data_IF_293559452849
#
_entry.id   IF_293559452849
#
_cell.length_a   1.000
_cell.length_b   1.000
_cell.length_c   1.000
_cell.angle_alpha   90.00
_cell.angle_beta   90.00
_cell.angle_gamma   90.00
#
_symmetry.space_group_name_H-M   'P 1'
#
loop_
_entity.id
_entity.type
_entity.pdbx_description
1 polymer ?
#
# COMPACT_ATOMS: atom_id res chain seq x y z
N UNK A 1 7.41 -11.73 5.12
CA UNK A 1 6.58 -11.63 3.87
C UNK A 1 7.63 -11.09 3.38
N UNK A 2 7.99 -10.92 1.48
CA UNK A 2 8.64 -10.35 1.06
C UNK A 2 8.45 -8.41 0.28
N UNK A 3 9.00 -7.74 1.20
CA UNK A 3 8.17 -5.92 0.79
C UNK A 3 8.33 -5.94 -0.67
N UNK A 4 9.64 -5.91 -1.27
CA UNK A 4 9.77 -6.22 -2.65
C UNK A 4 8.64 -6.59 -3.81
N UNK A 5 8.19 -7.85 -3.06
CA UNK A 5 7.15 -8.40 -4.00
C UNK A 5 5.32 -7.87 -4.06
N UNK A 6 5.64 -7.71 -2.66
CA UNK A 6 4.50 -6.83 -2.60
C UNK A 6 4.38 -5.18 -3.21
N UNK A 7 5.11 -4.18 -3.53
CA UNK A 7 5.01 -3.29 -4.61
C UNK A 7 5.15 -3.63 -5.95
N UNK A 8 6.38 -4.66 -6.44
CA UNK A 8 5.73 -5.35 -7.76
C UNK A 8 4.75 -5.41 -7.88
N UNK A 9 3.70 -6.47 -7.24
CA UNK A 9 2.51 -7.27 -7.26
C UNK A 9 1.61 -5.94 -7.57
N UNK A 10 1.62 -4.55 -6.60
CA UNK A 10 0.61 -3.75 -6.80
C UNK A 10 0.76 -3.03 -8.05
N UNK A 11 2.18 -2.67 -8.30
CA UNK A 11 2.44 -1.96 -9.82
C UNK A 11 1.69 -2.83 -11.28
N UNK A 12 1.84 -4.04 -10.70
CA UNK A 12 1.30 -4.96 -12.16
C UNK A 12 -0.21 -4.73 -11.57
N UNK A 13 -0.83 -4.92 -10.90
CA UNK A 13 -2.05 -4.61 -10.57
C UNK A 13 -2.63 -3.47 -11.41
N UNK A 14 -2.12 -2.54 -10.56
CA UNK A 14 -2.73 -1.29 -11.15
C UNK A 14 -2.23 -0.73 -12.69
N UNK A 15 -1.53 -1.49 -13.32
CA UNK A 15 -1.04 -1.17 -14.81
C UNK A 15 -1.67 -1.99 -15.70
N UNK A 16 -2.44 -2.84 -15.31
CA UNK A 16 -3.20 -3.77 -15.92
C UNK A 16 -4.76 -3.52 -15.80
N UNK A 17 -4.89 -2.43 -14.48
CA UNK A 17 -6.10 -1.65 -14.40
C UNK A 17 -6.08 -0.36 -15.60
N UNK A 18 -4.94 -0.39 -16.17
CA UNK A 18 -4.89 1.11 -17.23
C UNK A 18 -4.29 1.95 -16.69
N UNK A 19 -4.32 2.21 -15.76
CA UNK A 19 -3.38 3.71 -15.39
C UNK A 19 -1.93 3.74 -15.49
N UNK A 20 -1.62 4.95 -15.70
CA UNK A 20 -0.28 5.16 -16.10
C UNK A 20 0.33 6.77 -15.68
N UNK A 21 -0.94 7.52 -15.24
CA UNK A 21 0.07 8.73 -14.38
C UNK A 21 -0.45 8.33 -13.05
N UNK A 22 0.41 7.30 -12.41
CA UNK A 22 0.50 6.96 -10.79
C UNK A 22 1.58 8.05 -9.67
N UNK A 23 1.07 8.48 -8.77
CA UNK A 23 1.47 9.36 -7.58
C UNK A 23 1.45 8.48 -6.46
N UNK A 24 2.66 8.93 -5.84
CA UNK A 24 2.85 7.80 -4.68
C UNK A 24 3.21 8.88 -3.14
N UNK A 25 2.70 8.42 -2.08
CA UNK A 25 2.18 8.59 -1.34
C UNK A 25 2.70 8.13 0.27
N UNK A 26 4.00 9.20 0.95
CA UNK A 26 4.29 8.17 2.21
C UNK A 26 4.85 8.59 3.18
N UNK A 27 4.66 7.78 4.07
CA UNK A 27 4.59 8.43 6.11
C UNK A 27 6.00 7.50 6.37
N UNK A 28 6.58 8.02 6.61
CA UNK A 28 8.15 7.57 7.55
C UNK A 28 8.80 7.09 6.71
N UNK A 29 8.94 7.20 5.58
CA UNK A 29 10.19 7.04 4.53
C UNK A 29 11.56 6.81 4.71
N UNK A 30 12.11 7.78 5.83
CA UNK A 30 13.52 7.49 6.14
C UNK A 30 13.98 6.16 7.43
N UNK A 31 12.91 6.32 8.02
CA UNK A 31 12.76 4.85 8.98
C UNK A 31 11.74 3.87 9.02
N UNK A 32 11.26 4.05 7.80
CA UNK A 32 10.35 2.76 7.87
C UNK A 32 11.05 1.70 6.07
N UNK A 33 11.85 1.05 6.80
CA UNK A 33 12.72 0.33 5.55
C UNK A 33 12.02 -0.37 4.67
N UNK A 34 10.71 -1.28 5.52
CA UNK A 34 9.46 -2.12 4.52
C UNK A 34 8.86 -1.34 3.60
N UNK A 35 8.37 0.00 3.79
CA UNK A 35 8.23 0.92 3.11
C UNK A 35 8.57 1.28 1.67
N UNK A 36 10.12 2.05 1.84
CA UNK A 36 11.13 1.95 0.81
C UNK A 36 10.83 0.96 -0.06
N UNK A 37 11.30 -0.66 0.75
CA UNK A 37 11.28 -2.01 -0.01
C UNK A 37 10.09 -2.05 -0.95
N UNK A 38 9.15 -1.43 -0.36
CA UNK A 38 7.53 -1.51 -1.32
C UNK A 38 7.39 -0.63 -2.48
N UNK A 39 7.87 0.90 -2.43
CA UNK A 39 7.94 1.81 -3.01
C UNK A 39 9.39 1.22 -4.30
N UNK A 40 10.61 0.68 -3.52
CA UNK A 40 11.13 -0.12 -4.27
C UNK A 40 10.75 -0.77 -5.61
N UNK A 41 10.25 -2.16 -5.08
CA UNK A 41 9.69 -2.73 -5.99
C UNK A 41 8.34 -2.67 -6.92
N UNK A 42 7.92 -1.47 -6.37
CA UNK A 42 7.00 -1.02 -7.16
C UNK A 42 7.50 -0.39 -8.57
N UNK A 43 8.51 0.78 -8.49
CA UNK A 43 8.96 1.99 -9.41
C UNK A 43 9.71 0.55 -10.04
N UNK A 44 10.61 -0.57 -9.75
CA UNK A 44 11.19 -1.00 -10.45
C UNK A 44 10.53 -2.06 -11.75
N UNK A 45 9.05 -2.14 -10.96
CA UNK A 45 7.73 -3.31 -12.35
C UNK A 45 7.36 -1.78 -13.07
N UNK A 46 7.62 -0.34 -12.77
CA UNK A 46 6.85 0.74 -13.33
C UNK A 46 8.18 0.60 -14.48
N UNK A 47 9.30 0.95 -13.83
CA UNK A 47 10.19 1.24 -15.02
C UNK A 47 10.35 -0.17 -16.03
N UNK A 48 9.77 -1.24 -15.82
CA UNK A 48 10.08 -2.46 -16.65
C UNK A 48 9.04 -1.97 -17.71
N UNK A 49 8.04 -1.32 -17.42
CA UNK A 49 6.67 -1.66 -18.72
C UNK A 49 7.39 0.03 -18.98
N UNK A 50 8.02 0.45 -18.99
CA UNK A 50 8.47 2.39 -19.82
C UNK A 50 7.53 3.20 -18.92
N UNK A 51 7.10 3.12 -17.55
CA UNK A 51 6.59 4.09 -16.67
C UNK A 51 7.35 4.37 -15.36
N UNK A 52 7.23 5.78 -14.97
CA UNK A 52 7.51 6.50 -14.01
C UNK A 52 6.60 6.83 -12.67
N UNK A 53 6.63 7.31 -11.58
CA UNK A 53 5.80 7.73 -11.23
C UNK A 53 5.70 9.53 -11.63
N UNK A 54 4.38 10.43 -11.48
CA UNK A 54 4.33 11.41 -12.61
C UNK A 54 4.76 12.17 -11.02
N UNK A 55 4.36 11.75 -9.73
CA UNK A 55 4.56 12.60 -8.62
C UNK A 55 4.67 11.75 -7.40
N UNK A 56 5.07 12.60 -6.53
CA UNK A 56 5.94 11.96 -5.15
C UNK A 56 5.51 12.81 -4.18
N UNK A 57 4.52 12.86 -2.54
CA UNK A 57 4.33 13.46 -1.54
C UNK A 57 5.05 12.30 -0.33
N UNK A 58 5.80 12.80 0.24
CA UNK A 58 6.47 12.25 1.88
C UNK A 58 6.16 13.23 2.48
N UNK A 59 5.89 12.47 4.11
CA UNK A 59 6.09 12.99 5.13
C UNK A 59 6.82 12.35 6.32
N UNK A 60 7.81 13.20 7.35
CA UNK A 60 8.27 12.44 8.41
C UNK A 60 7.66 12.11 9.56
N UNK A 61 6.04 12.55 9.59
CA UNK A 61 5.59 12.67 10.96
C UNK A 61 4.74 10.66 10.88
N UNK A 62 4.06 10.59 11.96
CA UNK A 62 3.38 9.31 11.91
C UNK A 62 2.09 9.38 10.68
N UNK A 63 1.23 7.57 10.83
CA UNK A 63 0.24 7.81 10.04
C UNK A 63 -1.02 8.23 10.16
N UNK A 64 -1.86 9.03 9.64
CA UNK A 64 -2.58 9.18 10.14
C UNK A 64 -4.00 9.75 8.99
N UNK A 65 -5.12 9.12 9.11
CA UNK A 65 -6.13 9.73 8.49
C UNK A 65 -6.01 11.18 7.54
N UNK A 66 -5.79 12.31 8.78
CA UNK A 66 -6.25 13.35 8.38
C UNK A 66 -4.88 13.63 7.08
N UNK A 67 -3.80 13.14 7.80
CA UNK A 67 -2.63 13.55 6.96
C UNK A 67 -2.68 12.71 5.31
N UNK A 68 -3.50 12.00 5.40
CA UNK A 68 -3.82 11.20 4.02
C UNK A 68 -4.11 11.98 3.26
N UNK A 69 -5.45 12.65 4.34
CA UNK A 69 -6.30 13.90 3.42
C UNK A 69 -5.54 15.04 2.81
N UNK A 70 -4.83 15.55 3.77
CA UNK A 70 -3.80 17.08 3.37
C UNK A 70 -3.02 16.41 2.08
N UNK A 71 -2.59 15.38 1.87
CA UNK A 71 -1.25 14.84 1.21
C UNK A 71 -2.12 14.93 -0.59
N UNK A 72 -3.45 13.53 0.11
CA UNK A 72 -4.08 13.71 -1.36
C UNK A 72 -4.65 14.83 -2.07
N UNK A 73 -5.41 16.24 -1.17
CA UNK A 73 -5.21 17.54 -1.62
C UNK A 73 -4.44 17.69 -2.25
N UNK A 74 -3.02 17.82 -1.34
CA UNK A 74 -1.65 18.82 -2.27
C UNK A 74 -1.39 18.21 -3.41
N UNK A 75 -1.58 16.85 -3.78
CA UNK A 75 -0.90 16.04 -5.11
C UNK A 75 -1.69 16.49 -5.92
N UNK A 76 -3.08 16.23 -5.55
CA UNK A 76 -4.31 16.67 -6.89
C UNK A 76 -4.32 17.94 -7.27
N UNK A 77 -4.16 18.74 -6.72
CA UNK A 77 -3.83 20.20 -6.65
C UNK A 77 -3.13 20.82 -7.78
N UNK A 78 -1.74 19.84 -7.38
CA UNK A 78 -0.54 20.33 -7.88
C UNK A 78 -0.43 19.75 -9.47
N UNK A 79 -0.88 18.15 -9.33
CA UNK A 79 -0.76 17.80 -10.47
C UNK A 79 -2.37 16.37 -10.91
N UNK A 80 -2.90 17.10 -12.01
CA UNK A 80 -4.07 17.05 -11.63
C UNK A 80 -4.16 15.93 -13.10
N UNK A 81 -3.11 15.40 -13.50
CA UNK A 81 -3.00 14.64 -14.41
C UNK A 81 -2.82 12.71 -13.64
N UNK A 82 -2.96 13.06 -12.13
CA UNK A 82 -2.52 11.49 -11.73
C UNK A 82 -3.60 11.46 -11.88
N UNK A 83 -3.97 9.60 -12.20
CA UNK A 83 -5.29 8.71 -12.55
C UNK A 83 -4.89 7.64 -11.26
N UNK A 84 -3.88 7.87 -10.86
CA UNK A 84 -3.81 6.83 -9.38
C UNK A 84 -2.77 7.28 -8.09
N UNK A 85 -3.45 6.63 -6.99
CA UNK A 85 -2.71 7.13 -5.68
C UNK A 85 -2.17 5.88 -5.23
N UNK A 86 -0.99 5.86 -4.75
CA UNK A 86 -0.66 4.48 -4.07
C UNK A 86 0.18 5.32 -2.92
N UNK A 87 -0.95 4.35 -2.09
CA UNK A 87 -0.10 5.05 -0.42
C UNK A 87 0.79 4.42 -0.11
N UNK A 88 1.89 4.23 1.11
CA UNK A 88 2.69 3.61 1.44
C UNK A 88 1.88 2.48 2.48
N UNK A 89 0.94 2.86 2.85
CA UNK A 89 -0.27 2.26 4.35
C UNK A 89 -1.59 2.94 4.22
N UNK A 90 -2.57 1.65 4.66
CA UNK A 90 -3.86 1.96 4.41
C UNK A 90 -4.91 3.00 4.92
N UNK A 91 -3.96 3.68 6.32
CA UNK A 91 -4.40 4.95 7.03
C UNK A 91 -4.64 5.56 6.57
N UNK A 92 -3.34 6.37 5.74
CA UNK A 92 -3.19 7.57 4.71
C UNK A 92 -3.92 7.57 3.30
N UNK A 93 -4.41 6.15 2.99
CA UNK A 93 -5.14 5.57 1.89
C UNK A 93 -6.75 5.96 2.41
N UNK A 94 -7.14 5.96 3.29
CA UNK A 94 -8.27 6.07 3.81
C UNK A 94 -8.24 7.52 3.85
N UNK A 95 -7.67 8.47 4.43
CA UNK A 95 -7.36 9.39 4.43
C UNK A 95 -7.84 9.82 2.78
N UNK A 96 -7.10 9.81 2.08
CA UNK A 96 -7.07 10.26 0.59
C UNK A 96 -8.22 9.66 -0.27
N UNK A 97 -9.22 8.05 0.51
CA UNK A 97 -10.52 7.62 -0.11
C UNK A 97 -11.70 9.20 0.61
N UNK A 98 -11.70 9.56 1.20
CA UNK A 98 -12.17 10.47 2.00
C UNK A 98 -12.71 11.36 1.53
N UNK A 99 -10.92 12.39 1.33
CA UNK A 99 -10.94 13.43 0.33
C UNK A 99 -11.52 13.59 -0.91
N UNK A 100 -11.42 12.08 -1.82
CA UNK A 100 -11.91 12.25 -2.83
C UNK A 100 -13.55 11.76 -2.53
N UNK A 101 -13.88 11.33 -2.22
CA UNK A 101 -15.70 11.38 -1.44
C UNK A 101 -16.10 12.55 -1.42
N UNK A 102 -15.36 13.45 -0.39
CA UNK A 102 -15.87 14.90 0.09
C UNK A 102 -16.11 15.65 -1.37
N UNK A 103 -14.92 15.48 -2.32
CA UNK A 103 -14.83 16.17 -3.17
C UNK A 103 -15.42 15.92 -4.29
N UNK A 104 -16.32 14.79 -3.92
CA UNK A 104 -17.43 14.14 -5.31
C UNK A 104 -16.42 13.89 -6.56
N UNK A 105 -14.88 13.08 -6.17
CA UNK A 105 -13.86 12.40 -6.82
C UNK A 105 -14.14 11.26 -7.73
N UNK A 106 -14.92 10.90 -8.93
CA UNK A 106 -14.95 9.58 -8.79
C UNK A 106 -13.73 8.55 -8.68
N UNK A 107 -14.31 7.48 -8.22
CA UNK A 107 -13.10 6.09 -7.41
C UNK A 107 -13.82 5.45 -8.22
N UNK A 108 -13.40 4.34 -8.60
CA UNK A 108 -11.98 4.32 -9.28
C UNK A 108 -12.44 4.77 -10.60
N UNK A 109 -12.81 5.56 -11.20
CA UNK A 109 -13.30 6.07 -13.09
C UNK A 109 -12.40 7.29 -13.22
N UNK A 110 -12.50 8.02 -12.06
CA UNK A 110 -11.14 9.08 -12.54
C UNK A 110 -9.82 8.99 -12.14
N UNK A 111 -10.00 8.36 -10.40
CA UNK A 111 -8.78 8.28 -9.80
C UNK A 111 -8.55 6.90 -8.70
N UNK A 112 -7.68 5.93 -9.28
CA UNK A 112 -8.28 4.84 -8.48
C UNK A 112 -6.72 4.97 -7.11
N UNK A 113 -7.18 4.32 -6.02
CA UNK A 113 -6.35 4.36 -5.11
C UNK A 113 -6.37 2.95 -4.40
N UNK A 114 -5.35 3.09 -3.88
CA UNK A 114 -4.35 1.58 -2.93
C UNK A 114 -3.74 2.08 -1.84
N UNK A 115 -3.57 1.38 -1.04
CA UNK A 115 -3.13 1.29 0.02
C UNK A 115 -2.03 -0.15 0.53
N UNK A 116 -2.01 -0.29 1.88
CA UNK A 116 -0.93 -1.47 2.27
C UNK A 116 -1.35 -1.90 3.60
N UNK A 117 -1.65 -3.18 3.88
CA UNK A 117 -1.66 -3.94 5.87
C UNK A 117 -2.44 -4.96 5.57
N UNK A 118 -4.03 -4.31 4.81
CA UNK A 118 -5.35 -5.01 5.22
C UNK A 118 -5.60 -4.80 6.51
N UNK A 119 -5.53 -3.33 6.75
CA UNK A 119 -6.29 -2.97 8.27
C UNK A 119 -7.62 -3.24 8.19
N UNK A 120 -8.15 -3.31 9.54
CA UNK A 120 -9.84 -3.94 9.65
C UNK A 120 -10.71 -2.56 9.85
N UNK A 121 -9.94 -1.03 9.67
CA UNK A 121 -10.60 0.17 9.61
C UNK A 121 -11.10 0.21 8.35
N UNK A 122 -10.59 -0.61 7.19
CA UNK A 122 -10.78 -0.32 6.16
C UNK A 122 -12.25 -1.44 5.57
N UNK A 123 -12.89 -2.36 6.17
CA UNK A 123 -13.96 -2.66 6.61
C UNK A 123 -15.73 -1.61 6.77
N UNK A 124 -14.62 -0.44 7.84
CA UNK A 124 -15.67 0.53 7.92
C UNK A 124 -15.86 1.61 6.99
N UNK A 125 -15.07 1.51 5.61
CA UNK A 125 -15.14 2.88 4.74
C UNK A 125 -16.50 2.36 4.06
N UNK A 126 -16.57 3.92 3.94
CA UNK A 126 -17.75 3.72 2.46
C UNK A 126 -17.72 2.55 1.13
N UNK A 127 -16.76 2.42 0.33
CA UNK A 127 -15.66 1.50 -0.43
C UNK A 127 -15.04 0.94 0.26
N UNK A 128 -14.79 -0.30 -0.33
CA UNK A 128 -13.66 -0.99 -0.09
C UNK A 128 -12.06 -0.47 -0.72
N UNK A 129 -11.77 0.38 -0.07
CA UNK A 129 -9.87 0.15 -0.20
C UNK A 129 -9.05 -0.87 -1.01
N UNK A 130 -8.52 -0.82 -1.97
CA UNK A 130 -7.36 -1.68 -2.49
C UNK A 130 -6.38 -1.87 -1.80
N UNK A 131 -5.99 -3.04 -1.29
CA UNK A 131 -4.43 -3.26 -0.72
C UNK A 131 -4.07 -4.63 -0.55
N UNK A 132 -3.13 -4.79 0.60
CA UNK A 132 -2.55 -6.11 0.27
C UNK A 132 -2.41 -6.15 1.84
N UNK A 133 -2.94 -7.63 1.98
CA UNK A 133 -2.97 -8.29 3.57
C UNK A 133 -1.20 -8.19 3.76
N UNK A 134 -0.61 -7.98 4.84
CA UNK A 134 0.84 -8.07 5.43
C UNK A 134 0.85 -9.05 6.09
N UNK A 135 -0.07 -10.02 6.38
CA UNK A 135 -0.13 -11.32 7.05
C UNK A 135 0.15 -11.28 8.37
N UNK A 136 -0.19 -10.12 9.13
CA UNK A 136 0.03 -9.83 10.14
C UNK A 136 -0.26 -10.26 11.51
N UNK A 137 -1.75 -11.25 11.31
CA UNK A 137 -2.28 -12.42 12.22
C UNK A 137 -1.04 -13.32 12.05
N UNK A 138 -1.25 -14.00 10.94
CA UNK A 138 0.03 -15.11 10.85
C UNK A 138 1.19 -15.15 11.06
N UNK A 139 1.87 -13.85 11.02
CA UNK A 139 3.46 -13.20 11.15
C UNK A 139 3.47 -13.57 12.97
N UNK A 140 2.24 -13.09 13.49
CA UNK A 140 2.38 -13.15 14.80
C UNK A 140 2.05 -14.50 15.39
N UNK A 141 1.21 -15.20 15.02
CA UNK A 141 1.56 -16.62 15.33
C UNK A 141 2.75 -17.41 15.13
N UNK A 142 3.34 -17.22 13.92
CA UNK A 142 4.50 -18.04 13.28
C UNK A 142 5.50 -17.63 14.20
N UNK A 143 5.82 -16.29 14.63
CA UNK A 143 6.89 -15.55 15.23
C UNK A 143 6.60 -16.50 16.60
N UNK A 144 5.44 -16.16 17.66
CA UNK A 144 4.99 -17.00 18.63
C UNK A 144 5.03 -18.34 18.96
N UNK A 145 4.71 -19.08 18.23
CA UNK A 145 4.90 -20.40 17.80
C UNK A 145 7.05 -21.02 17.64
N UNK A 146 7.21 -20.51 17.26
CA UNK A 146 8.93 -20.60 16.77
C UNK A 146 9.32 -19.94 18.35
N UNK A 147 9.50 -19.41 18.67
CA UNK A 147 10.02 -18.84 20.48
C UNK A 147 9.15 -20.26 21.12
N UNK A 148 7.89 -20.75 20.79
CA UNK A 148 7.47 -21.65 22.17
C UNK A 148 8.68 -22.88 22.04
N UNK A 149 8.44 -23.21 20.73
CA UNK A 149 9.64 -24.24 20.35
C UNK A 149 10.63 -24.40 20.58
N UNK A 150 11.53 -23.21 20.41
CA UNK A 150 12.36 -23.34 20.80
C UNK A 150 13.02 -23.54 22.38
N UNK A 151 12.31 -22.70 23.33
CA UNK A 151 11.92 -22.86 24.21
C UNK A 151 12.08 -24.23 25.14
N UNK A 152 11.04 -24.92 24.15
CA UNK A 152 10.49 -26.24 24.46
C UNK A 152 11.91 -27.14 24.42
N UNK A 153 12.47 -27.58 23.01
CA UNK A 153 13.36 -27.77 22.84
C UNK A 153 14.62 -26.66 22.11
N UNK A 154 16.05 -26.51 22.92
CA UNK A 154 16.36 -25.66 22.17
C UNK A 154 17.37 -25.47 21.45
N UNK A 155 17.53 -27.27 21.22
CA UNK A 155 18.24 -27.85 19.61
C UNK A 155 17.72 -27.57 18.81
N UNK A 156 16.42 -27.28 18.34
CA UNK A 156 15.68 -26.95 17.39
C UNK A 156 17.02 -25.85 16.41
N UNK A 157 16.98 -26.30 15.22
CA UNK A 157 17.60 -25.57 13.90
C UNK A 157 17.11 -24.11 13.76
N UNK A 158 17.59 -22.82 13.52
CA UNK A 158 16.83 -21.73 12.81
C UNK A 158 16.00 -21.88 11.76
N UNK A 159 14.79 -21.38 12.41
CA UNK A 159 13.65 -21.58 10.69
C UNK A 159 13.89 -19.94 10.64
N UNK A 160 13.51 -20.02 8.91
CA UNK A 160 13.08 -18.65 8.55
C UNK A 160 11.86 -18.97 7.68
N UNK A 161 10.59 -18.50 8.12
CA UNK A 161 9.33 -18.55 7.28
C UNK A 161 9.27 -17.30 6.56
N UNK A 162 9.30 -17.16 5.05
CA UNK A 162 8.07 -16.66 4.30
C UNK A 162 6.83 -16.64 3.74
N UNK A 163 5.98 -15.57 4.57
CA UNK A 163 4.59 -15.67 3.82
C UNK A 163 4.67 -15.09 2.44
N UNK A 164 3.40 -15.08 2.40
CA UNK A 164 3.14 -14.47 1.16
C UNK A 164 2.16 -13.48 1.32
N UNK A 165 1.88 -11.85 0.76
CA UNK A 165 0.75 -11.17 1.11
C UNK A 165 0.37 -11.32 -0.23
N UNK A 166 -1.42 -11.13 -0.39
CA UNK A 166 -2.14 -11.17 -1.17
C UNK A 166 -2.48 -10.10 -1.09
N UNK A 167 -3.14 -9.31 -2.90
CA UNK A 167 -3.82 -8.40 -3.42
C UNK A 167 -5.70 -8.38 -2.69
N UNK A 168 -5.83 -7.35 -2.03
CA UNK A 168 -6.96 -7.12 -2.10
C UNK A 168 -7.75 -6.34 -2.82
N UNK A 169 -8.29 -6.36 -3.83
CA UNK A 169 -8.39 -5.37 -4.64
C UNK A 169 -9.42 -4.45 -4.90
N UNK A 170 -10.49 -4.63 -3.86
CA UNK A 170 -11.20 -3.59 -3.56
C UNK A 170 -12.12 -2.94 -4.33
N UNK A 171 -12.89 -1.72 -4.25
CA UNK A 171 -13.88 -1.60 -5.39
C UNK A 171 -12.55 0.12 -6.01
N UNK A 172 -11.65 0.47 -5.37
CA UNK A 172 -10.54 1.60 -5.89
C UNK A 172 -9.47 1.01 -6.62
N UNK A 173 -9.73 -0.05 -7.88
CA UNK A 173 -9.09 -0.66 -8.47
C UNK A 173 -10.07 -0.55 -9.65
N UNK A 174 -10.21 -0.05 -10.79
CA UNK A 174 -10.68 -0.77 -12.12
C UNK A 174 -10.66 -1.82 -12.39
N UNK A 175 -12.07 -2.44 -12.55
CA UNK A 175 -11.93 -4.02 -13.00
C UNK A 175 -12.29 -4.29 -14.41
N UNK A 176 -11.53 -4.94 -15.45
CA UNK A 176 -12.20 -4.92 -16.75
C UNK A 176 -11.91 -6.54 -17.20
#
# INVERSE_FOLDING_TARGET
ISHRRAGRQMAEAIMASGYRNIAFLGTQMKGDFRARKRLEGFEDALHRAGLALIDREYYSGGSALLKGREMTAAILARNPAVDFLYYSNDMIGAGGLLYCRDKGIDVPGKVGLAGFNGLELLDGLPVRLATMDACRLEVGRRAAQIIADRNADPTLAPEVVELFPTLQPGDTIRHY
#
